data_IF_276603635243
#
_entry.id   IF_276603635243
#
_cell.length_a   1.000
_cell.length_b   1.000
_cell.length_c   1.000
_cell.angle_alpha   90.00
_cell.angle_beta   90.00
_cell.angle_gamma   90.00
#
_symmetry.space_group_name_H-M   'P 1'
#
loop_
_entity.id
_entity.type
_entity.pdbx_description
1 polymer ?
#
# COMPACT_ATOMS: atom_id res chain seq x y z
N UNK A 1 -9.41 -18.65 21.93
CA UNK A 1 -8.89 -19.65 21.20
C UNK A 1 -8.95 -19.34 19.29
N UNK A 2 -8.57 -18.62 19.01
CA UNK A 2 -8.26 -17.98 17.39
C UNK A 2 -7.51 -19.16 17.03
N UNK A 3 -8.22 -19.59 15.86
CA UNK A 3 -7.12 -20.46 15.08
C UNK A 3 -6.43 -20.28 14.08
N UNK A 4 -5.34 -20.27 13.77
CA UNK A 4 -4.29 -19.94 12.58
C UNK A 4 -4.86 -19.87 11.21
N UNK A 5 -4.80 -18.54 10.42
CA UNK A 5 -5.32 -19.06 9.34
C UNK A 5 -4.02 -19.63 8.63
N UNK A 6 -4.47 -20.16 8.02
CA UNK A 6 -3.21 -20.20 6.94
C UNK A 6 -3.06 -19.59 5.45
N UNK A 7 -1.82 -19.02 5.55
CA UNK A 7 -1.45 -18.63 4.21
C UNK A 7 -1.56 -19.41 3.06
N UNK A 8 -2.81 -18.78 2.22
CA UNK A 8 -2.80 -19.20 0.98
C UNK A 8 -1.74 -18.83 -0.02
N UNK A 9 -0.80 -19.60 -0.70
CA UNK A 9 -0.19 -19.46 -1.63
C UNK A 9 -0.78 -18.52 -2.64
N UNK A 10 -0.85 -17.08 -3.36
CA UNK A 10 -1.22 -17.03 -4.09
C UNK A 10 -0.38 -17.67 -5.50
N UNK A 11 -0.52 -18.27 -6.37
CA UNK A 11 0.44 -18.01 -7.62
C UNK A 11 -0.18 -16.97 -8.77
N UNK A 12 0.41 -16.33 -8.70
CA UNK A 12 0.48 -15.41 -10.40
C UNK A 12 1.05 -15.98 -11.35
N UNK A 13 0.00 -16.00 -12.18
CA UNK A 13 1.02 -16.60 -13.72
C UNK A 13 1.53 -15.07 -14.35
N UNK A 14 2.65 -15.96 -14.20
CA UNK A 14 3.75 -14.79 -15.47
C UNK A 14 4.78 -13.79 -14.78
N UNK A 15 6.05 -14.24 -14.58
CA UNK A 15 7.21 -13.43 -14.78
C UNK A 15 7.57 -12.53 -14.40
N UNK A 16 8.58 -13.20 -12.85
CA UNK A 16 8.68 -12.06 -11.87
C UNK A 16 8.39 -12.53 -10.26
N UNK A 17 8.89 -13.15 -9.24
CA UNK A 17 9.07 -13.31 -7.80
C UNK A 17 8.55 -11.79 -7.18
N UNK A 18 7.28 -11.70 -7.12
CA UNK A 18 7.39 -9.66 -6.49
C UNK A 18 7.40 -10.31 -4.74
N UNK A 19 9.22 -9.91 -4.69
CA UNK A 19 9.81 -10.09 -3.68
C UNK A 19 9.48 -8.72 -3.11
N UNK A 20 7.77 -8.77 -1.80
CA UNK A 20 7.49 -8.13 -0.90
C UNK A 20 8.25 -7.67 0.18
N UNK A 21 8.03 -6.54 0.73
CA UNK A 21 9.00 -6.27 1.54
C UNK A 21 8.08 -6.48 3.21
N UNK A 22 8.75 -6.71 3.88
CA UNK A 22 8.46 -6.84 5.15
C UNK A 22 7.51 -6.20 6.22
N UNK A 23 6.62 -5.69 6.51
CA UNK A 23 6.25 -4.68 7.72
C UNK A 23 5.81 -4.90 9.10
N UNK A 24 7.26 -4.55 10.07
CA UNK A 24 7.14 -4.55 11.01
C UNK A 24 6.70 -3.64 12.02
N UNK A 25 5.29 -3.81 12.92
CA UNK A 25 4.88 -2.88 13.74
C UNK A 25 4.66 -3.24 14.97
N UNK A 26 5.22 -2.36 16.04
CA UNK A 26 5.60 -2.34 17.30
C UNK A 26 4.65 -1.71 17.99
N UNK A 27 4.08 -2.11 19.30
CA UNK A 27 3.94 -1.50 20.39
C UNK A 27 2.28 -0.07 19.90
N UNK A 28 1.52 -0.16 18.56
CA UNK A 28 1.22 0.85 17.56
C UNK A 28 0.02 1.05 18.27
N UNK A 29 -0.11 2.57 18.70
CA UNK A 29 -1.29 3.06 18.91
C UNK A 29 -2.21 4.22 18.58
N UNK A 30 -3.27 4.43 18.39
CA UNK A 30 -4.07 5.64 18.06
C UNK A 30 -5.13 5.80 18.57
N UNK A 31 -5.18 7.11 18.61
CA UNK A 31 -6.28 7.50 19.27
C UNK A 31 -7.04 8.52 18.48
N UNK A 32 -8.28 9.19 18.62
CA UNK A 32 -8.70 10.14 18.17
C UNK A 32 -9.66 11.38 19.03
N UNK A 33 -9.46 11.92 19.61
CA UNK A 33 -9.65 12.86 20.88
C UNK A 33 -9.26 11.79 22.26
N UNK A 34 -10.55 11.55 22.81
CA UNK A 34 -10.51 10.41 23.78
C UNK A 34 -11.17 8.82 23.31
N UNK A 35 -11.52 8.50 21.71
CA UNK A 35 -11.45 7.32 21.75
C UNK A 35 -9.78 6.58 21.01
N UNK A 36 -9.92 5.59 22.18
CA UNK A 36 -8.24 4.71 21.46
C UNK A 36 -9.07 4.02 20.54
N UNK A 37 -8.71 4.23 18.92
CA UNK A 37 -8.89 2.97 18.05
C UNK A 37 -8.13 1.62 18.24
N UNK A 38 -7.45 1.86 18.25
CA UNK A 38 -6.83 0.06 18.80
C UNK A 38 -5.05 0.56 19.80
N UNK A 39 -4.64 -0.04 20.61
CA UNK A 39 -3.83 -0.21 21.22
C UNK A 39 -2.56 -1.21 21.45
N UNK A 40 -1.15 -0.85 21.44
CA UNK A 40 -0.37 -1.68 21.58
C UNK A 40 -0.28 -2.78 20.61
N UNK A 41 -0.72 -2.49 19.81
CA UNK A 41 -0.66 -3.66 18.42
C UNK A 41 0.87 -4.01 18.01
N UNK A 42 1.46 -5.22 18.01
CA UNK A 42 2.55 -5.64 17.57
C UNK A 42 2.28 -7.04 16.77
N UNK A 43 2.65 -6.95 15.65
CA UNK A 43 2.15 -7.63 14.71
C UNK A 43 3.87 -7.38 13.38
N UNK A 44 3.88 -8.40 12.27
CA UNK A 44 4.72 -8.66 10.89
C UNK A 44 3.87 -9.11 10.64
N UNK A 45 4.19 -8.43 9.14
CA UNK A 45 3.58 -8.55 7.94
C UNK A 45 4.60 -9.38 6.84
N UNK A 46 4.90 -10.35 6.80
CA UNK A 46 5.80 -10.85 6.24
C UNK A 46 5.77 -10.91 4.76
N UNK A 47 6.96 -10.93 3.99
CA UNK A 47 7.10 -10.58 2.34
C UNK A 47 6.69 -11.82 1.48
N UNK A 48 5.91 -11.51 0.75
CA UNK A 48 5.56 -12.33 -0.54
C UNK A 48 4.39 -12.96 0.03
N UNK A 49 3.44 -12.51 0.97
CA UNK A 49 2.23 -13.64 1.42
C UNK A 49 1.03 -12.36 1.35
N UNK A 50 0.10 -12.96 1.38
CA UNK A 50 -1.02 -12.26 1.49
C UNK A 50 -1.74 -12.22 3.11
N UNK A 51 -1.79 -11.10 3.52
CA UNK A 51 -2.08 -11.05 4.68
C UNK A 51 -3.75 -10.23 4.65
N UNK A 52 -4.68 -10.56 5.77
CA UNK A 52 -5.95 -10.49 5.40
C UNK A 52 -5.86 -9.74 7.18
N UNK A 53 -6.78 -8.34 7.52
CA UNK A 53 -7.05 -8.12 8.31
C UNK A 53 -8.71 -8.04 8.22
N UNK A 54 -9.00 -8.95 9.69
CA UNK A 54 -10.76 -8.62 9.91
C UNK A 54 -11.38 -8.74 10.68
N UNK A 55 -12.44 -8.17 10.84
CA UNK A 55 -13.15 -6.96 11.64
C UNK A 55 -14.14 -6.51 10.91
N UNK A 56 -15.27 -6.26 11.94
CA UNK A 56 -16.52 -5.65 11.68
C UNK A 56 -16.10 -3.81 11.45
N UNK A 57 -17.24 -3.39 10.42
CA UNK A 57 -17.14 -1.75 10.70
C UNK A 57 -16.72 -0.97 11.12
N UNK A 58 -15.89 -0.10 11.42
CA UNK A 58 -15.81 0.71 12.03
C UNK A 58 -14.57 0.39 13.42
N UNK A 59 -13.98 -0.66 12.96
CA UNK A 59 -12.66 -1.30 14.10
C UNK A 59 -11.35 -0.78 14.23
N UNK A 60 -11.42 -0.18 12.70
CA UNK A 60 -10.10 1.25 12.88
C UNK A 60 -9.58 0.53 11.32
N UNK A 61 -9.49 -0.66 10.70
CA UNK A 61 -8.93 -1.37 9.79
C UNK A 61 -8.48 -0.32 8.95
N UNK A 62 -9.10 0.36 8.10
CA UNK A 62 -9.30 2.02 7.69
C UNK A 62 -7.50 2.77 7.85
N UNK A 63 -7.41 3.07 9.19
CA UNK A 63 -6.83 3.94 9.73
C UNK A 63 -5.18 2.71 10.39
N UNK A 64 -5.68 1.80 10.42
CA UNK A 64 -4.42 0.84 10.75
C UNK A 64 -3.74 1.00 9.28
N UNK A 65 -3.91 1.18 7.98
CA UNK A 65 -3.39 0.43 6.71
C UNK A 65 -2.58 2.11 6.41
N UNK A 66 -4.01 3.33 7.00
CA UNK A 66 -3.60 4.73 6.67
C UNK A 66 -2.17 4.98 7.61
N UNK A 67 -2.01 4.26 8.69
CA UNK A 67 -0.62 4.43 9.14
C UNK A 67 0.33 3.31 8.91
N UNK A 68 -0.44 2.25 8.05
CA UNK A 68 1.28 1.54 7.53
C UNK A 68 1.78 2.39 6.27
N UNK A 69 0.94 2.94 5.31
CA UNK A 69 1.74 3.94 4.47
C UNK A 69 1.75 5.15 4.81
N UNK A 70 1.52 5.49 5.72
CA UNK A 70 2.32 6.61 6.38
C UNK A 70 1.67 7.90 6.73
N UNK A 71 0.05 7.79 5.60
CA UNK A 71 -0.98 8.44 5.48
C UNK A 71 -1.50 9.26 6.67
N UNK A 72 -1.17 8.48 8.01
CA UNK A 72 -1.70 9.09 9.35
C UNK A 72 -0.62 8.30 10.28
N UNK A 73 0.11 9.58 11.09
CA UNK A 73 1.24 9.02 11.90
C UNK A 73 0.12 8.34 13.30
N UNK A 74 0.58 7.44 14.11
CA UNK A 74 0.60 6.72 15.23
C UNK A 74 0.82 7.75 16.14
N UNK A 75 0.11 7.50 17.59
CA UNK A 75 0.05 8.21 18.84
C UNK A 75 1.51 7.84 19.11
N UNK A 76 1.96 6.68 19.11
CA UNK A 76 2.50 5.40 20.41
C UNK A 76 3.55 4.58 19.24
N UNK A 77 4.19 3.78 19.55
CA UNK A 77 4.54 2.41 18.26
C UNK A 77 5.56 3.02 17.34
N UNK A 78 5.92 1.86 16.39
CA UNK A 78 6.95 1.80 15.16
C UNK A 78 6.62 1.79 14.64
N UNK A 79 6.50 1.57 13.20
CA UNK A 79 6.42 1.21 12.00
C UNK A 79 7.28 0.76 10.88
N UNK A 80 7.54 -0.39 10.96
CA UNK A 80 9.52 -0.71 10.53
C UNK A 80 9.09 -1.22 8.71
N UNK A 81 9.29 -0.98 8.17
CA UNK A 81 9.45 -0.94 6.39
C UNK A 81 11.05 -0.73 6.11
N UNK A 82 11.64 -2.46 5.75
CA UNK A 82 13.09 -2.97 5.75
C UNK A 82 13.85 -2.00 6.91
N UNK A 83 14.69 -0.73 6.48
CA UNK A 83 15.65 -0.25 7.80
C UNK A 83 15.01 0.67 8.47
N UNK A 84 13.59 1.54 7.67
CA UNK A 84 12.67 2.52 8.27
C UNK A 84 12.05 2.42 9.11
N UNK A 85 12.12 3.57 10.01
CA UNK A 85 10.76 3.13 10.80
C UNK A 85 10.15 4.86 10.23
N UNK A 86 8.94 4.20 9.38
CA UNK A 86 7.69 5.41 8.67
C UNK A 86 7.23 6.14 9.67
N UNK A 87 7.33 5.89 11.44
CA UNK A 87 6.36 6.91 12.23
C UNK A 87 6.82 7.99 12.62
N UNK A 88 8.66 7.63 12.61
CA UNK A 88 9.55 8.90 13.24
C UNK A 88 10.30 9.42 12.13
N UNK A 89 10.87 8.79 10.33
CA UNK A 89 11.71 9.05 9.96
C UNK A 89 11.47 10.74 9.54
N UNK A 90 12.17 11.22 8.34
CA UNK A 90 11.88 12.45 7.76
C UNK A 90 11.16 12.37 6.87
N UNK A 91 10.58 13.25 6.19
CA UNK A 91 9.14 13.22 4.63
C UNK A 91 10.40 12.89 3.67
N UNK A 92 11.66 13.07 3.32
CA UNK A 92 11.96 12.18 2.01
C UNK A 92 12.81 10.73 2.48
N UNK A 93 12.83 10.10 3.68
CA UNK A 93 12.38 9.16 3.63
C UNK A 93 11.41 8.47 3.59
N UNK A 94 10.35 8.93 4.35
CA UNK A 94 8.96 8.59 4.12
C UNK A 94 8.49 7.97 2.14
N UNK A 95 8.75 9.48 2.02
CA UNK A 95 8.75 9.33 0.34
C UNK A 95 9.40 8.40 -0.57
N UNK A 96 10.52 8.46 0.20
CA UNK A 96 11.36 6.80 -0.81
C UNK A 96 10.70 5.71 -0.41
N UNK A 97 9.86 5.37 0.89
CA UNK A 97 9.83 4.14 1.10
C UNK A 97 8.55 3.93 0.79
N UNK A 98 7.76 4.89 0.54
CA UNK A 98 5.96 5.03 -0.50
C UNK A 98 6.09 4.83 -1.52
N UNK A 99 7.65 4.75 -2.47
CA UNK A 99 7.76 4.20 -4.35
C UNK A 99 7.56 2.68 -3.47
N UNK A 100 7.95 1.90 -2.68
CA UNK A 100 7.60 0.48 -2.15
C UNK A 100 6.55 0.04 -2.94
N UNK A 101 5.50 0.47 -2.09
CA UNK A 101 4.24 -0.49 -1.93
C UNK A 101 3.40 0.67 -3.08
N UNK A 102 2.24 -0.09 -3.67
CA UNK A 102 1.39 0.40 -4.04
C UNK A 102 -0.18 0.49 -3.41
N UNK A 103 -1.39 1.75 -3.37
CA UNK A 103 -2.55 1.45 -2.60
C UNK A 103 -3.57 1.14 -3.18
N UNK A 104 -4.46 0.27 -3.55
CA UNK A 104 -5.91 0.41 -3.66
C UNK A 104 -6.92 0.64 -2.83
N UNK A 105 -7.16 2.38 -3.58
CA UNK A 105 -8.27 2.84 -2.01
C UNK A 105 -10.01 2.37 -2.95
N UNK A 106 -11.20 1.96 -1.71
CA UNK A 106 -12.24 1.74 -2.15
C UNK A 106 -12.68 2.75 -3.29
N UNK A 107 -12.56 3.44 -3.13
CA UNK A 107 -12.86 4.83 -4.37
C UNK A 107 -12.08 5.07 -5.55
N UNK A 108 -11.30 4.20 -5.83
CA UNK A 108 -10.27 4.13 -6.75
C UNK A 108 -9.49 5.37 -6.50
N UNK A 109 -9.35 6.46 -6.05
CA UNK A 109 -8.78 7.43 -5.83
C UNK A 109 -8.17 7.71 -7.14
N UNK A 110 -9.01 7.83 -8.32
CA UNK A 110 -8.68 8.38 -9.65
C UNK A 110 -8.76 10.20 -9.66
N UNK A 111 -7.77 10.49 -10.67
CA UNK A 111 -8.11 12.09 -11.09
C UNK A 111 -9.37 11.89 -12.33
N UNK A 112 -10.55 12.31 -11.66
CA UNK A 112 -12.09 12.87 -12.26
C UNK A 112 -11.92 13.32 -13.53
N UNK A 113 -11.11 14.24 -13.65
CA UNK A 113 -10.36 15.51 -14.69
C UNK A 113 -9.01 14.85 -15.51
N UNK A 114 -8.81 13.60 -15.41
CA UNK A 114 -8.41 12.84 -16.22
C UNK A 114 -8.68 11.81 -16.80
N UNK A 115 -8.52 11.43 -17.96
CA UNK A 115 -8.61 10.02 -18.84
C UNK A 115 -8.20 8.65 -18.37
N UNK A 116 -8.41 7.81 -18.84
CA UNK A 116 -7.76 6.44 -18.62
C UNK A 116 -6.33 6.72 -18.70
N UNK A 117 -5.84 6.48 -19.68
CA UNK A 117 -4.42 6.69 -20.52
C UNK A 117 -3.73 7.84 -18.95
N UNK A 118 -4.27 8.91 -19.15
CA UNK A 118 -3.82 9.86 -18.10
C UNK A 118 -3.51 9.48 -16.93
N UNK A 119 -4.29 9.19 -16.15
CA UNK A 119 -4.37 8.59 -14.53
C UNK A 119 -3.32 7.41 -14.43
N UNK A 120 -3.01 6.67 -15.50
CA UNK A 120 -2.51 5.52 -15.38
C UNK A 120 -0.54 6.16 -15.50
N UNK A 121 -0.75 7.43 -16.53
CA UNK A 121 0.43 7.98 -17.00
C UNK A 121 1.25 8.58 -16.30
N UNK A 122 0.46 9.19 -15.49
CA UNK A 122 0.76 10.38 -14.65
C UNK A 122 1.49 10.09 -13.56
N UNK A 123 1.69 9.36 -12.42
CA UNK A 123 2.91 8.61 -11.80
C UNK A 123 3.94 7.99 -12.70
N UNK A 124 4.10 7.44 -13.55
CA UNK A 124 4.98 7.38 -14.25
C UNK A 124 5.57 8.59 -15.03
N UNK A 125 4.88 9.70 -15.15
CA UNK A 125 5.56 11.05 -15.60
C UNK A 125 6.70 11.48 -14.29
N UNK A 126 5.70 11.85 -12.76
CA UNK A 126 5.90 12.64 -11.81
C UNK A 126 7.01 11.38 -11.36
N UNK A 127 7.43 9.98 -11.85
CA UNK A 127 8.39 9.14 -10.41
C UNK A 127 9.61 8.69 -11.23
N UNK A 128 9.52 8.97 -12.79
CA UNK A 128 10.65 8.18 -13.17
C UNK A 128 10.64 8.95 -14.85
N UNK A 129 11.86 8.37 -15.55
CA UNK A 129 12.42 9.52 -16.36
C UNK A 129 12.20 8.73 -17.62
N UNK A 130 11.13 7.76 -17.97
CA UNK A 130 11.01 7.33 -18.74
C UNK A 130 10.48 8.29 -19.82
N UNK A 131 10.74 8.07 -21.40
CA UNK A 131 9.71 8.46 -22.53
C UNK A 131 8.41 8.50 -22.54
N UNK A 132 7.67 9.01 -23.55
CA UNK A 132 6.27 9.06 -23.68
C UNK A 132 6.17 7.73 -24.17
N UNK A 133 7.13 7.41 -24.87
CA UNK A 133 6.68 6.04 -25.44
C UNK A 133 6.88 5.24 -25.00
N UNK A 134 8.28 5.04 -24.03
CA UNK A 134 8.18 4.01 -23.20
C UNK A 134 6.52 3.83 -22.17
N UNK A 135 6.39 5.06 -21.65
CA UNK A 135 5.21 5.34 -20.82
C UNK A 135 3.89 4.51 -21.22
N UNK A 136 3.71 5.10 -22.93
CA UNK A 136 2.81 4.48 -23.45
C UNK A 136 2.19 3.15 -23.76
N UNK A 137 3.49 2.53 -23.70
CA UNK A 137 4.00 0.83 -23.84
C UNK A 137 3.76 0.27 -22.38
N UNK A 138 4.16 1.17 -21.47
CA UNK A 138 2.94 0.73 -20.12
C UNK A 138 2.04 0.63 -19.75
N UNK A 139 1.42 1.68 -20.23
CA UNK A 139 0.13 1.93 -19.77
C UNK A 139 -0.60 0.85 -20.92
N UNK A 140 -0.62 0.58 -22.47
CA UNK A 140 -1.38 -0.20 -22.63
C UNK A 140 -0.97 -1.75 -21.94
N UNK A 141 -0.06 -2.06 -22.02
CA UNK A 141 0.56 -3.29 -20.87
C UNK A 141 -0.67 -3.40 -19.68
N UNK A 142 -1.07 -2.59 -18.91
CA UNK A 142 -1.86 -2.16 -18.04
C UNK A 142 -3.09 -2.35 -17.76
N UNK A 143 -3.44 -1.57 -19.14
CA UNK A 143 -4.54 -1.61 -19.45
C UNK A 143 -5.05 -2.92 -20.11
N UNK A 144 -4.04 -4.06 -20.65
CA UNK A 144 -4.43 -5.51 -21.44
C UNK A 144 -4.54 -6.03 -19.82
N UNK A 145 -3.66 -5.99 -19.14
CA UNK A 145 -3.68 -6.69 -18.10
C UNK A 145 -4.71 -6.64 -17.20
N UNK A 146 -6.09 -5.77 -17.22
CA UNK A 146 -7.29 -5.81 -16.39
C UNK A 146 -8.43 -5.26 -17.43
N UNK A 147 -8.36 -5.99 -19.18
CA UNK A 147 -9.26 -7.04 -19.75
C UNK A 147 -9.76 -5.21 -19.85
N UNK A 148 -9.44 -3.44 -20.63
CA UNK A 148 -9.55 -2.59 -20.41
C UNK A 148 -8.95 -1.90 -22.14
N UNK A 149 -8.32 -3.12 -22.67
CA UNK A 149 -7.73 -2.58 -24.09
C UNK A 149 -8.30 -1.72 -24.99
N UNK A 150 -8.61 -0.54 -25.39
CA UNK A 150 -9.18 -0.09 -26.58
C UNK A 150 -10.26 1.31 -25.62
N UNK A 151 -9.87 1.49 -24.42
CA UNK A 151 -10.54 2.09 -23.54
C UNK A 151 -9.56 3.51 -23.05
N UNK A 152 -8.95 3.60 -23.69
CA UNK A 152 -8.07 4.78 -23.41
C UNK A 152 -8.23 6.55 -22.95
#
# INVERSE_FOLDING_TARGET
>A
MYGEARAGQVEMCGRGRLVGVEVAVHDLTKSFGKQTIWGDVTLTLPPGEVSVMLGPSGTGKSVFLKSLIGLLKPDKGSIIIRDVDIAHCSEHKLYETRKLFGVLFQDGALFGSMNLYDNIAFPLREHTKKSEKEISNIVFEKLEMVGLSGTE
#
